data_IF_624425218003
#
_entry.id   IF_624425218003
#
_cell.length_a   1.000
_cell.length_b   1.000
_cell.length_c   1.000
_cell.angle_alpha   90.00
_cell.angle_beta   90.00
_cell.angle_gamma   90.00
#
_symmetry.space_group_name_H-M   'P 1'
#
loop_
_entity.id
_entity.type
_entity.pdbx_description
1 polymer ?
#
# COMPACT_ATOMS: atom_id res chain seq x y z
N UNK A 1 2.03 14.22 10.64
CA UNK A 1 3.26 14.76 10.83
C UNK A 1 3.35 15.74 11.84
N UNK A 2 2.25 16.59 12.55
CA UNK A 2 2.25 17.42 13.42
C UNK A 2 2.65 16.90 14.63
N UNK A 3 1.83 15.80 15.02
CA UNK A 3 2.54 15.55 16.07
C UNK A 3 3.99 15.29 16.33
N UNK A 4 4.55 14.79 15.20
CA UNK A 4 6.32 13.94 15.59
C UNK A 4 7.10 15.45 15.56
N UNK A 5 6.32 16.80 14.37
CA UNK A 5 6.90 17.91 14.96
C UNK A 5 7.00 18.55 16.34
N UNK A 6 5.61 18.22 17.09
CA UNK A 6 6.14 19.02 17.98
C UNK A 6 6.67 17.92 19.65
N UNK A 7 6.66 16.56 19.07
CA UNK A 7 7.46 16.12 19.58
C UNK A 7 9.10 15.74 19.45
N UNK A 8 9.44 16.78 18.46
CA UNK A 8 11.07 16.77 18.50
C UNK A 8 11.03 18.54 18.65
N UNK A 9 10.19 18.79 19.21
CA UNK A 9 10.11 20.74 19.32
C UNK A 9 10.29 21.70 18.50
N UNK A 10 9.99 21.19 17.09
CA UNK A 10 9.76 21.67 15.81
C UNK A 10 8.56 22.66 15.43
N UNK A 11 8.32 23.64 14.99
CA UNK A 11 7.21 24.39 14.65
C UNK A 11 6.76 24.06 12.75
N UNK A 12 6.12 24.38 12.29
CA UNK A 12 5.72 24.72 10.69
C UNK A 12 6.71 25.62 10.35
N UNK A 13 6.90 26.54 10.77
CA UNK A 13 7.71 28.21 10.68
C UNK A 13 9.03 27.55 10.53
N UNK A 14 9.46 26.41 10.82
CA UNK A 14 11.18 26.07 11.08
C UNK A 14 11.63 25.66 9.92
N UNK A 15 10.32 25.52 8.39
CA UNK A 15 10.54 24.78 7.23
C UNK A 15 11.32 23.76 7.21
N UNK A 16 11.82 23.01 8.30
CA UNK A 16 12.38 21.66 8.60
C UNK A 16 11.51 20.47 7.63
N UNK A 17 12.15 20.03 6.54
CA UNK A 17 12.33 18.94 5.88
C UNK A 17 11.39 17.41 6.71
N UNK A 18 10.78 16.88 6.11
CA UNK A 18 9.65 15.76 7.17
C UNK A 18 10.58 14.74 7.23
N UNK A 19 11.44 14.53 6.44
CA UNK A 19 12.71 13.46 6.31
C UNK A 19 13.51 13.58 7.69
N UNK A 20 13.70 14.90 8.01
CA UNK A 20 14.33 15.47 8.69
C UNK A 20 13.88 14.86 10.28
N UNK A 21 12.32 15.81 10.23
CA UNK A 21 11.71 14.93 11.78
C UNK A 21 11.64 13.65 11.73
N UNK A 22 11.50 13.14 10.65
CA UNK A 22 11.74 11.25 10.40
C UNK A 22 12.65 10.51 11.37
N UNK A 23 13.96 11.26 10.76
CA UNK A 23 15.17 10.96 11.52
C UNK A 23 15.09 11.26 12.85
N UNK A 24 15.44 12.44 13.26
CA UNK A 24 15.31 12.82 14.60
C UNK A 24 13.80 11.78 15.73
N UNK A 25 12.61 11.73 15.22
CA UNK A 25 11.85 10.83 15.89
C UNK A 25 12.12 8.72 15.92
N UNK A 26 12.95 8.77 15.03
CA UNK A 26 14.04 7.29 14.76
C UNK A 26 12.67 6.68 14.07
N UNK A 27 11.85 7.13 12.84
CA UNK A 27 10.95 6.50 12.26
C UNK A 27 11.67 5.43 10.91
N UNK A 28 11.39 4.42 11.30
CA UNK A 28 12.15 3.55 9.96
C UNK A 28 11.16 3.46 9.04
N UNK A 29 10.13 3.35 9.15
CA UNK A 29 9.08 3.27 7.90
C UNK A 29 7.84 4.38 7.69
N UNK A 30 7.72 4.64 6.38
CA UNK A 30 6.42 5.24 5.95
C UNK A 30 5.50 4.63 6.20
N UNK A 31 4.23 5.40 6.93
CA UNK A 31 3.05 4.75 6.74
C UNK A 31 2.34 4.49 5.58
N UNK A 32 2.44 5.27 4.77
CA UNK A 32 2.36 4.71 3.08
C UNK A 32 2.66 3.62 2.93
N UNK A 33 3.88 3.15 3.00
CA UNK A 33 4.44 1.79 2.73
C UNK A 33 3.77 0.86 3.82
N UNK A 34 3.14 0.85 4.93
CA UNK A 34 2.97 0.06 5.93
C UNK A 34 0.75 -0.42 4.92
N UNK A 35 0.04 1.20 4.54
CA UNK A 35 -0.91 1.15 3.67
C UNK A 35 -0.81 0.13 2.96
N UNK A 36 0.66 0.07 1.93
CA UNK A 36 0.75 -0.86 1.22
C UNK A 36 0.76 -2.03 1.41
N UNK A 37 1.57 -2.40 2.17
CA UNK A 37 1.44 -3.77 2.72
C UNK A 37 0.53 -4.66 3.30
N UNK A 38 -0.74 -3.67 3.50
CA UNK A 38 -1.90 -4.10 4.40
C UNK A 38 -2.90 -4.43 3.34
N UNK A 39 -2.79 -3.15 2.02
CA UNK A 39 -3.38 -3.85 0.67
C UNK A 39 -2.96 -4.76 0.02
N UNK A 40 -1.74 -5.48 0.06
CA UNK A 40 -1.29 -6.39 -0.50
C UNK A 40 -1.43 -7.90 0.09
N UNK A 41 -1.48 -7.34 1.86
CA UNK A 41 -1.94 -8.63 2.36
C UNK A 41 -3.50 -8.82 2.44
N UNK A 42 -4.72 -7.70 2.10
CA UNK A 42 -5.97 -7.78 2.19
C UNK A 42 -6.37 -9.02 0.69
N UNK A 43 -5.56 -8.41 -0.38
CA UNK A 43 -5.66 -8.92 -1.96
C UNK A 43 -5.25 -10.24 -1.84
N UNK A 44 -3.89 -11.27 -1.37
CA UNK A 44 -3.96 -12.34 -1.48
C UNK A 44 -4.74 -12.84 -0.36
N UNK A 45 -5.69 -12.60 0.45
CA UNK A 45 -6.47 -12.87 1.48
C UNK A 45 -8.00 -13.24 0.73
N UNK A 46 -8.06 -12.04 -0.28
CA UNK A 46 -9.18 -12.45 -1.29
C UNK A 46 -9.10 -13.11 -2.20
N UNK A 47 -8.05 -13.43 -2.84
CA UNK A 47 -7.68 -14.31 -4.11
C UNK A 47 -7.69 -15.58 -3.14
N UNK A 48 -7.35 -15.97 -2.45
CA UNK A 48 -7.45 -17.59 -1.42
C UNK A 48 -8.68 -17.75 -1.20
N UNK A 49 -9.92 -16.72 -1.13
CA UNK A 49 -10.86 -17.24 -1.46
C UNK A 49 -12.27 -17.95 -2.30
N UNK A 50 -12.93 -18.75 -1.42
CA UNK A 50 -13.86 -19.63 -2.68
C UNK A 50 -14.11 -18.51 -3.68
N UNK A 51 -14.66 -18.89 -4.86
CA UNK A 51 -14.93 -18.01 -5.76
C UNK A 51 -16.71 -17.76 -6.20
N UNK A 52 -17.33 -18.11 -4.95
CA UNK A 52 -18.48 -17.95 -4.81
C UNK A 52 -18.87 -16.47 -3.98
N UNK A 53 -17.65 -16.14 -3.21
CA UNK A 53 -17.40 -15.52 -2.09
C UNK A 53 -17.51 -13.78 -2.47
N UNK A 54 -18.57 -12.98 -1.82
CA UNK A 54 -18.98 -11.58 -2.14
C UNK A 54 -17.54 -10.54 -2.49
N UNK A 55 -16.56 -10.82 -1.40
CA UNK A 55 -15.32 -10.21 -1.80
C UNK A 55 -14.08 -10.53 -3.18
N UNK A 56 -14.29 -11.63 -3.40
CA UNK A 56 -13.55 -12.41 -4.42
C UNK A 56 -14.66 -11.42 -6.06
N UNK A 57 -15.53 -12.14 -5.54
CA UNK A 57 -16.31 -11.61 -6.93
C UNK A 57 -16.29 -10.09 -7.45
N UNK A 58 -16.51 -8.87 -6.34
CA UNK A 58 -16.24 -7.55 -6.35
C UNK A 58 -14.85 -7.41 -6.84
N UNK A 59 -13.85 -8.23 -5.92
CA UNK A 59 -12.78 -7.57 -6.75
C UNK A 59 -12.13 -8.10 -8.16
N UNK A 60 -12.77 -9.19 -8.51
CA UNK A 60 -12.83 -9.69 -10.29
C UNK A 60 -13.92 -9.03 -11.14
N UNK A 61 -14.67 -8.18 -10.45
CA UNK A 61 -15.61 -7.13 -11.34
C UNK A 61 -15.09 -6.19 -11.54
N UNK A 62 -15.34 -5.45 -12.93
CA UNK A 62 -15.13 -4.46 -13.75
C UNK A 62 -16.34 -3.89 -13.66
N UNK A 63 -16.61 -2.44 -12.91
CA UNK A 63 -17.75 -1.53 -13.21
C UNK A 63 -17.99 -0.91 -14.74
N UNK A 64 -18.79 -1.47 -15.65
CA UNK A 64 -19.57 -0.99 -17.13
C UNK A 64 -19.67 0.52 -16.78
N UNK A 65 -19.45 1.73 -17.67
CA UNK A 65 -20.09 2.35 -18.24
C UNK A 65 -19.19 3.37 -17.33
N UNK A 66 -19.33 4.73 -18.19
CA UNK A 66 -18.61 6.29 -17.81
C UNK A 66 -18.55 6.37 -15.98
N UNK A 67 -17.40 6.69 -15.59
CA UNK A 67 -17.23 6.97 -14.36
C UNK A 67 -17.23 8.65 -14.48
N UNK A 68 -17.71 9.18 -13.08
CA UNK A 68 -18.24 10.26 -12.68
C UNK A 68 -17.28 11.38 -12.57
N UNK A 69 -17.44 12.80 -12.59
CA UNK A 69 -16.37 13.62 -12.43
C UNK A 69 -16.10 13.79 -11.38
N UNK A 70 -14.69 13.79 -10.85
CA UNK A 70 -13.96 13.42 -9.01
C UNK A 70 -14.12 12.51 -8.53
N UNK A 71 -14.43 11.25 -9.64
CA UNK A 71 -13.47 9.75 -8.74
C UNK A 71 -12.60 9.94 -9.07
N UNK A 72 -11.75 9.18 -8.37
CA UNK A 72 -10.07 9.18 -8.57
C UNK A 72 -10.15 8.50 -10.14
N UNK A 73 -9.27 8.60 -10.35
CA UNK A 73 -8.97 7.92 -11.87
C UNK A 73 -8.61 6.20 -11.78
N UNK A 74 -7.62 6.19 -10.88
CA UNK A 74 -7.17 5.04 -10.70
C UNK A 74 -7.99 3.80 -9.94
N UNK A 75 -8.64 2.82 -10.49
CA UNK A 75 -9.09 1.67 -9.29
C UNK A 75 -8.34 1.11 -8.61
N UNK A 76 -9.09 0.51 -7.68
CA UNK A 76 -8.46 -0.05 -6.71
C UNK A 76 -7.69 -1.39 -7.16
N UNK A 77 -7.89 -2.19 -8.09
CA UNK A 77 -7.60 -2.91 -8.91
C UNK A 77 -5.96 -3.13 -9.76
N UNK A 78 -6.35 -1.72 -10.22
CA UNK A 78 -4.97 -1.06 -10.96
C UNK A 78 -4.07 -0.47 -9.68
N UNK A 79 -4.59 0.21 -8.61
CA UNK A 79 -3.59 0.22 -7.62
C UNK A 79 -2.84 -0.71 -6.81
N UNK A 80 -3.64 -1.94 -7.17
CA UNK A 80 -2.76 -2.86 -6.67
C UNK A 80 -1.73 -3.60 -7.37
N UNK A 81 -2.09 -3.70 -8.54
CA UNK A 81 -1.09 -4.28 -9.92
C UNK A 81 0.12 -3.06 -9.93
N UNK A 82 -0.77 -2.01 -9.50
CA UNK A 82 0.64 -1.00 -9.87
C UNK A 82 1.96 -1.27 -8.46
N UNK A 83 1.43 -1.09 -7.03
CA UNK A 83 1.83 -2.02 -6.38
C UNK A 83 2.36 -3.19 -5.96
N UNK A 84 2.43 -4.25 -6.11
CA UNK A 84 2.94 -5.51 -7.03
C UNK A 84 4.21 -5.55 -8.07
N UNK A 85 3.77 -4.53 -9.23
CA UNK A 85 5.18 -4.18 -10.26
C UNK A 85 5.74 -3.37 -9.64
N UNK A 86 5.66 -2.31 -9.03
CA UNK A 86 6.60 -1.53 -8.04
C UNK A 86 7.28 -1.86 -7.17
N UNK A 87 6.93 -3.43 -6.72
CA UNK A 87 7.84 -4.40 -5.82
C UNK A 87 8.36 -5.37 -6.90
N UNK A 88 8.18 -5.82 -7.80
CA UNK A 88 8.58 -6.67 -8.50
C UNK A 88 8.25 -7.95 -7.46
N UNK A 89 6.96 -8.21 -7.36
CA UNK A 89 6.57 -9.04 -7.38
C UNK A 89 5.84 -9.81 -8.21
N UNK A 90 6.07 -11.46 -8.31
CA UNK A 90 5.07 -11.94 -9.13
C UNK A 90 4.08 -12.51 -8.68
N UNK A 91 2.57 -12.19 -9.36
CA UNK A 91 1.45 -11.74 -9.08
C UNK A 91 0.95 -12.90 -8.18
N UNK A 92 1.22 -14.50 -8.94
CA UNK A 92 0.61 -15.71 -8.89
C UNK A 92 1.21 -16.27 -7.63
N UNK A 93 2.20 -15.23 -6.80
CA UNK A 93 2.88 -15.66 -5.69
C UNK A 93 1.49 -15.81 -4.48
N UNK A 94 0.81 -15.13 -4.70
CA UNK A 94 -0.17 -15.24 -3.45
C UNK A 94 -1.08 -16.50 -3.41
N UNK A 95 -0.54 -17.50 -3.90
CA UNK A 95 -0.96 -18.92 -3.47
C UNK A 95 -0.25 -19.61 -2.50
N UNK A 96 0.92 -19.38 -2.57
CA UNK A 96 2.41 -19.45 -1.38
C UNK A 96 2.09 -18.09 -0.58
N UNK A 97 1.63 -18.85 0.82
CA UNK A 97 1.38 -17.76 1.57
C UNK A 97 2.30 -16.96 2.77
N UNK A 98 3.21 -18.35 2.71
CA UNK A 98 4.68 -17.46 3.55
C UNK A 98 5.28 -16.77 2.33
N UNK A 99 5.68 -17.15 1.38
CA UNK A 99 6.34 -16.36 0.05
C UNK A 99 5.75 -15.38 0.09
N UNK A 100 4.36 -15.29 -0.42
CA UNK A 100 3.75 -13.74 0.11
C UNK A 100 4.21 -13.06 1.24
N UNK A 101 3.65 -13.35 1.96
CA UNK A 101 4.17 -12.53 3.27
C UNK A 101 5.64 -12.11 3.58
N UNK A 102 6.48 -12.90 2.86
CA UNK A 102 8.07 -12.70 2.87
C UNK A 102 8.48 -11.51 2.13
N UNK A 103 7.55 -11.52 0.91
CA UNK A 103 7.75 -10.33 -0.65
C UNK A 103 6.93 -9.33 0.12
N UNK A 104 6.32 -9.33 0.39
CA UNK A 104 5.11 -7.98 0.60
C UNK A 104 5.99 -7.14 1.89
N UNK A 105 6.54 -7.84 2.55
CA UNK A 105 7.64 -7.29 3.57
C UNK A 105 9.16 -6.91 3.27
N UNK A 106 9.29 -7.26 2.26
CA UNK A 106 10.71 -6.90 1.84
C UNK A 106 10.89 -5.99 1.20
N UNK A 107 11.98 -4.90 1.65
CA UNK A 107 12.26 -3.61 1.09
C UNK A 107 12.72 -3.77 -0.35
N UNK A 108 12.61 -2.70 -0.48
CA UNK A 108 13.02 -2.48 -2.10
C UNK A 108 14.64 -2.59 -2.33
N UNK A 109 15.39 -3.59 -2.54
CA UNK A 109 16.63 -3.17 -3.03
C UNK A 109 16.82 -2.37 -3.63
N UNK A 110 17.74 -1.08 -3.30
CA UNK A 110 17.49 0.04 -4.23
C UNK A 110 19.17 -0.75 -4.54
N UNK A 111 19.27 -0.80 -5.91
CA UNK A 111 20.48 -0.93 -6.67
C UNK A 111 21.08 0.30 -6.55
#
# INVERSE_FOLDING_TARGET
>A
MDFWRRAAGKSKLDRVRNERIQNIMGVKHRISEDIKINKLRWYAHVQRMEENRIPKKILNWTPQGKRKTGRPRRNWREGIDGDITTRGIDENLWTDRDQWRLEIRRRRRTL
#
